data_IF_758378506434
#
_entry.id   IF_758378506434
#
_cell.length_a   1.000
_cell.length_b   1.000
_cell.length_c   1.000
_cell.angle_alpha   90.00
_cell.angle_beta   90.00
_cell.angle_gamma   90.00
#
_symmetry.space_group_name_H-M   'P 1'
#
loop_
_entity.id
_entity.type
_entity.pdbx_description
1 polymer ?
#
# COMPACT_ATOMS: atom_id res chain seq x y z
N UNK A 1 13.55 -4.85 11.68
CA UNK A 1 13.89 -4.91 12.84
C UNK A 1 12.45 -5.15 13.96
N UNK A 2 12.35 -6.09 14.64
CA UNK A 2 11.17 -6.17 15.53
C UNK A 2 11.44 -5.35 16.07
N UNK A 3 9.76 -4.33 16.34
CA UNK A 3 10.17 -3.03 17.06
C UNK A 3 8.57 -4.02 18.10
N UNK A 4 9.50 -4.37 19.44
CA UNK A 4 9.15 -4.67 21.20
C UNK A 4 8.30 -6.02 21.08
N UNK A 5 9.02 -6.59 21.55
CA UNK A 5 8.22 -8.55 21.86
C UNK A 5 7.78 -8.28 23.33
N UNK A 6 6.24 -8.12 23.18
CA UNK A 6 5.08 -8.52 24.58
C UNK A 6 4.56 -9.80 24.29
N UNK A 7 4.22 -11.16 24.63
CA UNK A 7 3.19 -11.83 23.72
C UNK A 7 1.52 -11.26 23.98
N UNK A 8 1.07 -10.00 24.57
CA UNK A 8 -0.31 -9.91 24.46
C UNK A 8 -0.45 -8.76 23.46
N UNK A 9 1.00 -8.17 22.56
CA UNK A 9 0.30 -6.57 21.76
C UNK A 9 0.35 -7.67 20.44
N UNK A 10 -0.92 -7.11 19.41
CA UNK A 10 -0.37 -7.34 18.31
C UNK A 10 0.51 -7.25 17.11
N UNK A 11 1.14 -8.01 16.75
CA UNK A 11 2.42 -7.85 15.76
C UNK A 11 2.40 -7.34 14.65
N UNK A 12 2.79 -5.77 14.26
CA UNK A 12 2.52 -5.26 12.74
C UNK A 12 3.82 -5.95 12.19
N UNK A 13 4.12 -6.39 11.21
CA UNK A 13 5.17 -7.00 10.26
C UNK A 13 4.69 -6.05 8.94
N UNK A 14 6.01 -5.53 8.24
CA UNK A 14 6.54 -5.09 7.42
C UNK A 14 7.28 -6.24 6.33
N UNK A 15 6.93 -6.64 5.17
CA UNK A 15 8.34 -7.14 4.14
C UNK A 15 7.86 -6.74 2.51
N UNK A 16 8.66 -7.07 2.07
CA UNK A 16 8.43 -7.08 0.15
C UNK A 16 8.99 -8.68 -0.08
N UNK A 17 8.47 -9.67 0.55
CA UNK A 17 9.02 -10.70 -0.20
C UNK A 17 7.89 -11.31 -0.88
N UNK A 18 8.22 -11.89 -1.92
CA UNK A 18 6.81 -12.67 -2.58
C UNK A 18 6.24 -13.38 -1.92
N UNK A 19 4.64 -13.89 -2.17
CA UNK A 19 4.15 -14.74 -1.06
C UNK A 19 4.16 -15.68 -1.11
N UNK A 20 4.89 -16.29 -2.11
CA UNK A 20 5.44 -17.87 -2.12
C UNK A 20 6.89 -18.06 -0.91
N UNK A 21 7.41 -17.44 -0.53
CA UNK A 21 8.38 -17.35 0.28
C UNK A 21 8.02 -16.84 2.01
N UNK A 22 6.76 -16.67 1.74
CA UNK A 22 6.00 -16.55 3.41
C UNK A 22 5.77 -17.92 4.14
N UNK A 23 6.04 -18.11 5.47
CA UNK A 23 5.85 -19.25 6.20
C UNK A 23 4.90 -19.64 6.01
N UNK A 24 4.99 -21.06 5.92
CA UNK A 24 3.86 -21.78 5.59
C UNK A 24 2.54 -21.81 6.48
N UNK A 25 2.48 -21.36 7.61
CA UNK A 25 1.84 -20.78 8.84
C UNK A 25 1.05 -19.33 8.63
N UNK A 26 1.41 -18.50 7.97
CA UNK A 26 1.18 -17.38 6.99
C UNK A 26 0.26 -17.56 6.26
N UNK A 27 0.69 -18.62 5.31
CA UNK A 27 -0.15 -18.76 4.10
C UNK A 27 -1.34 -19.61 4.34
N UNK A 28 -1.15 -20.81 5.14
CA UNK A 28 -2.34 -21.70 5.76
C UNK A 28 -3.45 -20.90 7.03
N UNK A 29 -4.70 -20.92 6.17
CA UNK A 29 -5.91 -20.12 6.89
C UNK A 29 -6.30 -20.94 7.91
N UNK A 30 -4.94 -21.70 8.73
CA UNK A 30 -5.25 -22.75 9.58
C UNK A 30 -4.28 -22.52 10.43
N UNK A 31 -3.92 -22.40 11.66
CA UNK A 31 -4.67 -21.39 12.61
C UNK A 31 -5.12 -20.11 12.20
N UNK A 32 -5.86 -19.33 12.75
CA UNK A 32 -6.46 -18.27 11.82
C UNK A 32 -5.58 -16.91 12.76
N UNK A 33 -4.08 -16.98 12.72
CA UNK A 33 -3.47 -16.45 13.28
C UNK A 33 -2.71 -14.91 12.73
N UNK A 34 -2.98 -14.51 11.22
CA UNK A 34 -2.28 -13.23 10.98
C UNK A 34 -3.22 -13.14 9.59
N UNK A 35 -3.28 -11.63 9.67
CA UNK A 35 -4.43 -11.10 8.65
C UNK A 35 -3.39 -9.89 7.95
N UNK A 36 -3.06 -10.58 6.53
CA UNK A 36 -2.32 -9.66 5.43
C UNK A 36 -3.37 -8.74 4.09
N UNK A 37 -1.91 -7.80 4.41
CA UNK A 37 -2.61 -7.08 3.67
C UNK A 37 -1.23 -6.55 2.50
N UNK A 38 -2.10 -6.69 1.33
CA UNK A 38 -0.83 -6.50 -0.05
C UNK A 38 -1.13 -5.02 -0.27
N UNK A 39 -0.13 -4.15 -0.71
CA UNK A 39 -0.78 -2.97 -1.71
C UNK A 39 0.45 -2.99 -2.73
N UNK A 40 -0.51 -3.00 -3.70
CA UNK A 40 0.03 -2.95 -5.16
C UNK A 40 -0.05 -1.31 -6.07
N UNK A 41 1.21 -1.65 -6.28
CA UNK A 41 1.42 0.30 -7.23
C UNK A 41 1.35 -0.22 -8.69
N UNK A 42 0.90 0.99 -9.39
CA UNK A 42 0.78 1.07 -10.50
C UNK A 42 2.73 0.53 -11.08
N UNK A 43 3.06 0.24 -12.17
CA UNK A 43 4.24 0.09 -12.21
C UNK A 43 4.67 1.35 -12.83
N UNK A 44 4.11 2.00 -13.67
CA UNK A 44 4.23 3.85 -13.82
C UNK A 44 4.83 4.53 -12.29
N UNK A 45 3.56 4.29 -11.81
CA UNK A 45 3.67 5.45 -10.84
C UNK A 45 2.92 4.83 -8.84
N UNK A 46 2.29 5.95 -8.46
CA UNK A 46 2.49 5.84 -6.66
C UNK A 46 1.08 4.96 -6.39
N UNK A 47 1.14 4.77 -5.76
CA UNK A 47 -0.40 4.16 -4.97
C UNK A 47 -1.71 4.37 -5.17
N UNK A 48 -1.94 4.91 -6.32
CA UNK A 48 -3.25 5.14 -7.29
C UNK A 48 -4.79 5.53 -6.03
N UNK A 49 -4.83 4.55 -5.84
CA UNK A 49 -6.42 3.91 -5.19
C UNK A 49 -6.25 4.89 -3.46
N UNK A 50 -5.36 4.72 -3.07
CA UNK A 50 -5.19 5.17 -1.46
C UNK A 50 -4.75 6.84 -1.83
N UNK A 51 -4.39 7.51 -3.12
CA UNK A 51 -4.57 9.00 -3.22
C UNK A 51 -5.78 9.38 -3.68
N UNK A 52 -6.26 8.89 -4.16
CA UNK A 52 -7.44 8.70 -4.82
C UNK A 52 -8.32 9.15 -4.18
N UNK A 53 -9.15 7.98 -3.24
CA UNK A 53 -10.74 7.72 -1.99
C UNK A 53 -9.54 6.67 -0.99
N UNK A 54 -8.84 7.78 0.04
CA UNK A 54 -8.56 7.41 0.98
C UNK A 54 -9.69 7.02 2.28
N UNK A 55 -10.58 7.54 2.21
CA UNK A 55 -11.34 7.38 3.14
C UNK A 55 -11.98 6.20 3.49
N UNK A 56 -12.39 5.86 2.15
CA UNK A 56 -12.55 4.36 1.40
C UNK A 56 -11.88 3.46 1.86
N UNK A 57 -10.29 3.52 1.43
CA UNK A 57 -9.80 2.28 1.71
C UNK A 57 -9.30 2.54 3.45
N UNK A 58 -9.30 3.34 4.05
CA UNK A 58 -9.42 3.35 5.78
C UNK A 58 -10.42 2.88 5.90
N UNK A 59 -11.81 3.02 5.87
CA UNK A 59 -12.34 2.75 6.75
C UNK A 59 -12.49 0.58 6.09
N UNK A 60 -12.03 0.31 4.67
CA UNK A 60 -11.92 -1.30 4.02
C UNK A 60 -10.97 -1.71 5.08
N UNK A 61 -10.02 -1.08 5.20
CA UNK A 61 -8.70 -1.01 6.35
C UNK A 61 -9.77 -1.89 7.51
N UNK A 62 -10.16 -1.16 8.04
CA UNK A 62 -10.47 -0.46 9.49
C UNK A 62 -11.88 -1.99 9.74
N UNK A 63 -12.58 -2.43 8.51
CA UNK A 63 -13.29 -3.50 8.70
C UNK A 63 -12.68 -4.30 8.04
N UNK A 64 -11.71 -4.81 7.36
CA UNK A 64 -10.90 -5.89 7.55
C UNK A 64 -10.55 -6.60 8.73
N UNK A 65 -9.57 -5.16 9.89
CA UNK A 65 -8.88 -5.87 11.20
C UNK A 65 -10.15 -5.78 11.88
N UNK A 66 -11.61 -6.01 11.90
CA UNK A 66 -12.54 -6.17 12.74
C UNK A 66 -12.48 -4.84 13.50
N UNK A 67 -12.81 -3.55 13.50
CA UNK A 67 -12.83 -2.54 13.91
C UNK A 67 -13.90 -1.65 13.40
N UNK A 68 -14.62 -1.11 14.23
CA UNK A 68 -15.47 -0.29 13.89
C UNK A 68 -14.52 1.09 14.28
N UNK A 69 -15.22 1.78 12.94
CA UNK A 69 -14.20 3.31 12.99
C UNK A 69 -15.42 4.17 12.45
N UNK A 70 -15.57 5.36 13.51
CA UNK A 70 -16.51 6.63 13.46
C UNK A 70 -15.91 7.50 12.20
N UNK A 71 -16.45 8.29 11.67
CA UNK A 71 -15.74 9.11 10.37
C UNK A 71 -15.19 10.12 11.42
N UNK A 72 -15.42 10.20 12.28
CA UNK A 72 -14.19 11.27 13.13
C UNK A 72 -12.56 10.56 13.31
N UNK A 73 -12.49 8.72 13.52
CA UNK A 73 -11.20 8.15 13.53
C UNK A 73 -10.84 7.95 12.03
N UNK A 74 -11.35 8.18 11.35
CA UNK A 74 -11.35 8.26 9.81
C UNK A 74 -10.86 9.50 9.48
N UNK A 75 -10.99 10.52 9.49
CA UNK A 75 -10.55 11.60 9.11
C UNK A 75 -9.19 12.12 10.41
N UNK A 76 -8.99 11.52 11.54
CA UNK A 76 -7.73 11.62 12.27
C UNK A 76 -7.11 10.84 12.12
N UNK A 77 -7.00 9.58 11.26
CA UNK A 77 -6.42 8.85 11.03
C UNK A 77 -6.17 9.62 9.56
N UNK A 78 -6.59 9.82 8.87
CA UNK A 78 -6.08 10.84 6.99
C UNK A 78 -5.15 11.85 7.45
N UNK A 79 -5.80 12.46 8.47
CA UNK A 79 -4.57 13.85 8.81
C UNK A 79 -3.33 13.43 9.54
N UNK A 80 -3.58 12.58 10.46
CA UNK A 80 -2.23 11.72 11.28
C UNK A 80 -1.14 11.09 9.67
N UNK A 81 -1.51 10.27 8.90
CA UNK A 81 -0.84 9.79 7.33
C UNK A 81 -0.70 10.61 6.40
N UNK A 82 -1.36 11.83 6.59
CA UNK A 82 -1.18 12.72 5.34
C UNK A 82 0.37 13.12 5.00
N UNK A 83 1.07 12.83 3.98
CA UNK A 83 2.15 13.29 3.38
C UNK A 83 2.74 14.56 4.44
N UNK A 84 1.95 15.33 4.15
CA UNK A 84 2.23 17.03 4.44
C UNK A 84 2.71 16.87 6.11
N UNK A 85 1.48 16.50 7.37
CA UNK A 85 1.76 15.82 8.22
C UNK A 85 3.15 15.03 8.82
N UNK A 86 2.92 14.15 7.38
CA UNK A 86 4.53 13.10 8.05
C UNK A 86 5.85 13.86 7.61
N UNK A 87 5.90 14.64 6.65
CA UNK A 87 6.67 15.99 6.22
C UNK A 87 7.40 16.44 7.42
N UNK A 88 6.24 17.24 8.07
CA UNK A 88 7.19 18.32 9.72
C UNK A 88 7.47 17.06 10.54
N UNK A 89 7.61 15.60 10.76
CA UNK A 89 8.24 14.85 12.12
C UNK A 89 9.69 15.17 11.73
N UNK A 90 10.38 15.57 12.86
CA UNK A 90 11.61 16.16 12.30
C UNK A 90 12.45 14.66 11.73
N UNK A 91 11.88 13.79 11.08
CA UNK A 91 12.99 12.97 10.66
C UNK A 91 13.55 12.81 9.06
N UNK A 92 14.57 13.20 9.24
CA UNK A 92 15.35 13.61 7.87
C UNK A 92 15.32 12.60 6.59
N UNK A 93 14.24 12.14 6.03
CA UNK A 93 13.73 10.95 4.97
C UNK A 93 13.39 11.50 3.49
N UNK A 94 14.15 12.51 3.27
CA UNK A 94 13.34 12.61 1.77
C UNK A 94 13.81 11.53 0.85
N UNK A 95 14.74 10.34 1.08
CA UNK A 95 14.26 8.68 0.56
C UNK A 95 13.09 8.07 0.93
N UNK A 96 12.06 8.71 2.09
CA UNK A 96 11.00 8.21 2.43
C UNK A 96 9.79 8.93 1.47
N UNK A 97 10.08 10.18 1.67
CA UNK A 97 9.31 11.61 1.09
C UNK A 97 9.47 12.12 0.24
N UNK A 98 9.04 12.14 -0.95
CA UNK A 98 9.38 12.19 -2.33
C UNK A 98 8.46 13.31 -2.77
N UNK A 99 7.58 13.15 -3.71
CA UNK A 99 6.75 14.15 -4.17
C UNK A 99 5.09 13.36 -3.53
N UNK A 100 4.94 12.51 -3.90
CA UNK A 100 3.40 11.46 -3.10
C UNK A 100 1.80 12.12 -4.41
N UNK A 101 2.63 12.27 -5.41
CA UNK A 101 1.70 12.60 -6.25
C UNK A 101 1.34 11.45 -7.61
N UNK A 102 0.11 11.02 -7.55
CA UNK A 102 -0.19 10.22 -8.63
C UNK A 102 -0.21 11.18 -10.20
N UNK A 103 0.96 10.31 -11.15
CA UNK A 103 0.90 11.02 -12.81
C UNK A 103 2.60 11.66 -12.72
N UNK A 104 3.48 11.64 -11.54
CA UNK A 104 4.80 12.06 -11.42
C UNK A 104 5.61 11.34 -12.54
N UNK A 105 5.11 10.15 -12.89
CA UNK A 105 6.03 9.16 -13.72
C UNK A 105 6.52 9.91 -15.48
N UNK A 106 5.12 10.78 -15.83
CA UNK A 106 5.26 11.76 -16.85
C UNK A 106 6.27 12.75 -17.09
N UNK A 107 7.14 12.93 -15.73
CA UNK A 107 7.92 13.92 -15.75
C UNK A 107 9.40 13.12 -16.09
N UNK A 108 9.73 12.00 -16.20
CA UNK A 108 10.71 11.18 -16.24
C UNK A 108 10.82 10.42 -16.85
N UNK A 109 9.45 9.69 -17.62
CA UNK A 109 9.56 9.06 -18.57
C UNK A 109 9.21 9.33 -19.95
N UNK A 110 9.73 8.54 -21.02
CA UNK A 110 9.42 9.50 -22.54
C UNK A 110 8.21 8.49 -22.58
N UNK A 111 7.36 8.98 -23.47
CA UNK A 111 6.01 7.70 -24.10
C UNK A 111 5.98 6.70 -24.51
N UNK A 112 7.42 6.64 -25.61
CA UNK A 112 7.98 5.20 -25.69
C UNK A 112 8.01 3.88 -24.37
N UNK A 113 8.53 4.36 -23.12
CA UNK A 113 9.10 4.13 -22.34
C UNK A 113 8.19 3.28 -21.64
N UNK A 114 6.94 4.44 -21.42
CA UNK A 114 5.63 3.78 -20.61
C UNK A 114 4.81 3.03 -21.43
N UNK A 115 4.83 3.22 -22.82
CA UNK A 115 3.81 2.44 -23.40
C UNK A 115 4.64 0.92 -23.72
N UNK A 116 5.95 0.99 -23.10
CA UNK A 116 6.70 -0.60 -23.41
C UNK A 116 6.13 -1.03 -22.06
N UNK A 117 6.15 -0.08 -21.21
CA UNK A 117 6.01 -0.58 -19.19
C UNK A 117 4.29 -1.05 -19.46
N UNK A 118 3.65 -0.73 -20.42
CA UNK A 118 1.98 -0.57 -20.46
C UNK A 118 2.14 -2.06 -21.28
N UNK A 119 2.37 -2.04 -22.62
CA UNK A 119 2.93 -3.46 -23.31
C UNK A 119 2.75 -4.65 -22.04
N UNK A 120 3.71 -4.26 -21.14
CA UNK A 120 4.65 -5.50 -20.39
C UNK A 120 3.22 -5.89 -19.30
N UNK A 121 3.26 -4.77 -19.10
CA UNK A 121 2.17 -4.69 -17.57
C UNK A 121 1.02 -5.72 -18.43
N UNK A 122 -0.06 -5.28 -18.98
CA UNK A 122 -1.13 -6.21 -20.01
C UNK A 122 -0.91 -7.24 -20.45
N UNK A 123 0.19 -7.89 -20.75
CA UNK A 123 0.55 -9.28 -21.01
C UNK A 123 0.79 -9.76 -19.74
N UNK A 124 1.95 -9.50 -18.81
CA UNK A 124 1.83 -10.22 -17.58
C UNK A 124 0.23 -10.54 -16.71
N UNK A 125 -0.10 -9.15 -16.46
CA UNK A 125 -1.86 -9.79 -15.86
C UNK A 125 -3.19 -9.42 -16.99
N UNK A 126 -2.63 -10.39 -18.17
CA UNK A 126 -4.07 -11.19 -19.18
C UNK A 126 -4.24 -12.22 -18.16
N UNK A 127 -5.75 -12.52 -18.18
CA UNK A 127 -5.66 -14.03 -17.87
C UNK A 127 -5.99 -13.74 -16.03
N UNK A 128 -5.55 -13.31 -15.08
CA UNK A 128 -5.34 -13.10 -13.92
C UNK A 128 -6.69 -12.56 -13.08
N UNK A 129 -7.77 -12.03 -14.28
CA UNK A 129 -8.05 -10.64 -13.58
C UNK A 129 -8.06 -9.39 -13.17
N UNK A 130 -6.50 -9.47 -12.75
CA UNK A 130 -5.96 -8.36 -12.31
C UNK A 130 -5.82 -6.77 -13.52
N UNK A 131 -6.31 -5.79 -13.19
CA UNK A 131 -6.02 -4.68 -13.93
C UNK A 131 -5.53 -3.65 -13.41
N UNK A 132 -5.11 -2.30 -13.66
CA UNK A 132 -4.81 -1.26 -12.89
C UNK A 132 -5.88 0.32 -13.76
N UNK A 133 -6.01 1.22 -13.28
CA UNK A 133 -6.81 1.96 -13.81
C UNK A 133 -5.94 2.81 -14.99
N UNK A 134 -6.38 3.15 -15.94
CA UNK A 134 -5.43 3.90 -16.75
C UNK A 134 -5.58 4.89 -16.61
N UNK A 135 -4.66 6.08 -16.50
CA UNK A 135 -5.37 7.76 -16.50
C UNK A 135 -4.85 7.81 -18.16
#
# INVERSE_FOLDING_TARGET
MLLNSSPERSRLLHAHLPYSHLPEKVRSSSPPGCKLVHVARNPKDTYEDLCRNPEEQVRKLASFLGRETSSMDVEKVLWRSSLNRLKELEIPNSILFRTGTVGDWKNYLTPDMAQRIDSLTRVKLQGTGLSFDDE
#
